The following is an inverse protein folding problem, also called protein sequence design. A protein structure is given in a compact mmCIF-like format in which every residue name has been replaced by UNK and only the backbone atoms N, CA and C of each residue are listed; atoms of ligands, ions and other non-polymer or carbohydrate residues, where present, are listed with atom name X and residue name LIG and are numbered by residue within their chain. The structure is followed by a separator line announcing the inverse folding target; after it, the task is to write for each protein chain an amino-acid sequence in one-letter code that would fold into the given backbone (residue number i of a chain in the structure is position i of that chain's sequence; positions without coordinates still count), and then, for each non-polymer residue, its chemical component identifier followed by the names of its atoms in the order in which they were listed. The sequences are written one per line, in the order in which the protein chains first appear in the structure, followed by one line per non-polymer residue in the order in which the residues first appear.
data_IF_427887402650
#
_entry.id   IF_427887402650
#
_cell.length_a   1.000
_cell.length_b   1.000
_cell.length_c   1.000
_cell.angle_alpha   90.00
_cell.angle_beta   90.00
_cell.angle_gamma   90.00
#
_symmetry.space_group_name_H-M   'P 1'
#
loop_
_entity.id
_entity.type
_entity.pdbx_description
1 polymer ?
#
# COMPACT_ATOMS: atom_id res chain seq x y z
N UNK A 1 -19.22 12.30 -8.57
CA UNK A 1 -18.73 10.57 -9.55
C UNK A 1 -17.48 10.91 -10.20
N UNK A 2 -16.80 11.91 -10.12
CA UNK A 2 -15.01 11.61 -10.65
C UNK A 2 -14.02 11.14 -9.23
N UNK A 3 -14.56 11.14 -8.11
CA UNK A 3 -13.48 10.84 -6.62
C UNK A 3 -14.16 8.36 -7.00
N UNK A 4 -15.06 8.77 -7.58
CA UNK A 4 -15.46 7.05 -7.63
C UNK A 4 -15.31 6.32 -9.10
N UNK A 5 -15.15 7.48 -9.65
CA UNK A 5 -14.18 6.67 -10.97
C UNK A 5 -12.88 5.88 -10.49
N UNK A 6 -11.73 7.28 -9.96
CA UNK A 6 -10.57 7.41 -9.79
C UNK A 6 -10.23 6.28 -9.07
N UNK A 7 -10.98 5.98 -7.77
CA UNK A 7 -11.20 4.93 -6.59
C UNK A 7 -11.17 3.31 -7.47
N UNK A 8 -12.34 3.31 -8.05
CA UNK A 8 -12.54 1.82 -8.58
C UNK A 8 -11.85 1.33 -9.67
N UNK A 9 -11.29 2.33 -10.46
CA UNK A 9 -10.57 1.78 -11.79
C UNK A 9 -9.07 2.45 -11.65
N UNK A 10 -8.72 3.39 -11.55
CA UNK A 10 -7.47 4.34 -11.80
C UNK A 10 -6.26 3.71 -10.72
N UNK A 11 -6.95 3.88 -9.39
CA UNK A 11 -5.86 3.42 -8.62
C UNK A 11 -5.63 2.06 -8.22
N UNK A 12 -6.72 1.06 -8.27
CA UNK A 12 -6.50 -0.10 -8.02
C UNK A 12 -5.46 -0.39 -9.37
N UNK A 13 -5.88 -0.28 -10.76
CA UNK A 13 -4.94 -0.26 -11.87
C UNK A 13 -3.13 0.15 -11.31
N UNK A 14 -3.06 1.29 -11.03
CA UNK A 14 -1.88 2.13 -10.57
C UNK A 14 -0.88 0.92 -9.37
N UNK A 15 -2.02 0.77 -8.57
CA UNK A 15 -1.43 -0.55 -7.57
C UNK A 15 -1.40 -1.62 -7.49
N UNK A 16 -1.57 -1.88 -8.56
CA UNK A 16 -1.14 -3.44 -8.77
C UNK A 16 0.10 -4.06 -8.87
N UNK A 17 0.31 -5.23 -8.00
CA UNK A 17 1.50 -5.78 -7.85
C UNK A 17 2.30 -5.04 -6.99
N UNK A 18 1.65 -3.79 -6.38
CA UNK A 18 2.65 -3.36 -5.17
C UNK A 18 2.85 -4.05 -4.14
N UNK A 19 1.69 -4.72 -3.78
CA UNK A 19 1.41 -5.60 -2.47
C UNK A 19 2.64 -6.31 -2.25
N UNK A 20 3.20 -6.85 -3.09
CA UNK A 20 4.30 -8.05 -3.14
C UNK A 20 5.78 -7.87 -3.05
N UNK A 21 5.78 -6.60 -3.18
CA UNK A 21 7.42 -5.89 -3.19
C UNK A 21 7.35 -4.74 -2.07
N UNK A 22 9.11 -4.96 -1.93
CA UNK A 22 9.91 -3.65 -1.04
C UNK A 22 9.21 -1.99 -1.77
N UNK A 23 8.19 -1.51 -1.47
CA UNK A 23 8.24 -0.23 -2.23
C UNK A 23 9.15 0.70 -1.59
N UNK A 24 10.33 1.38 -2.20
CA UNK A 24 11.27 2.56 -1.55
C UNK A 24 10.12 3.46 -1.74
N UNK A 25 10.68 4.62 -0.69
CA UNK A 25 10.55 5.88 -0.88
C UNK A 25 10.32 6.80 -2.18
N UNK A 26 11.30 6.55 -3.17
CA UNK A 26 10.85 7.17 -4.50
C UNK A 26 10.04 6.22 -5.23
N UNK A 27 9.44 5.10 -5.03
CA UNK A 27 8.35 4.81 -5.89
C UNK A 27 7.02 5.27 -5.42
N UNK A 28 7.08 5.75 -3.77
CA UNK A 28 5.72 6.30 -3.30
C UNK A 28 6.02 7.74 -3.81
N UNK A 29 7.08 8.28 -3.56
CA UNK A 29 6.94 9.92 -4.12
C UNK A 29 6.02 9.79 -5.94
N UNK A 30 6.87 9.18 -6.21
CA UNK A 30 6.44 8.99 -7.50
C UNK A 30 4.80 8.61 -7.89
N UNK A 31 4.18 7.64 -7.53
CA UNK A 31 3.04 7.90 -7.05
C UNK A 31 2.15 8.60 -6.77
N UNK A 32 2.45 9.05 -5.51
CA UNK A 32 2.14 10.38 -5.06
C UNK A 32 2.09 11.44 -6.06
N UNK A 33 2.91 11.99 -6.89
CA UNK A 33 2.73 12.93 -7.80
C UNK A 33 1.85 12.39 -9.26
N UNK A 34 2.20 11.09 -9.25
CA UNK A 34 0.54 10.69 -10.83
C UNK A 34 -0.24 10.83 -10.31
N UNK A 35 -0.48 10.39 -8.68
CA UNK A 35 -1.95 10.75 -7.88
C UNK A 35 -2.48 11.72 -8.02
N UNK A 36 -1.81 12.94 -7.69
CA UNK A 36 -2.02 13.91 -7.29
C UNK A 36 -1.89 15.40 -8.67
N UNK A 37 -1.41 14.64 -9.88
CA UNK A 37 -1.09 15.11 -11.05
C UNK A 37 -2.72 14.53 -11.48
N UNK A 38 -3.31 13.62 -11.63
CA UNK A 38 -4.48 12.88 -12.00
C UNK A 38 -5.77 13.90 -11.30
N UNK A 39 -5.91 13.72 -10.15
CA UNK A 39 -6.31 14.46 -9.50
C UNK A 39 -7.18 15.72 -9.54
N UNK A 40 -5.81 16.62 -9.51
CA UNK A 40 -5.66 18.21 -10.25
C UNK A 40 -6.64 18.25 -11.57
N UNK A 41 -6.12 17.74 -12.52
CA UNK A 41 -6.66 16.99 -13.57
C UNK A 41 -8.23 17.03 -13.85
N UNK A 42 -8.74 16.43 -13.69
CA UNK A 42 -10.02 15.64 -12.96
C UNK A 42 -10.65 17.02 -12.06
N UNK A 43 -10.19 17.93 -11.53
CA UNK A 43 -10.56 19.03 -11.10
C UNK A 43 -10.59 20.32 -11.59
N UNK A 44 -10.18 20.01 -12.66
CA UNK A 44 -9.88 21.22 -13.40
C UNK A 44 -8.64 22.44 -12.89
N UNK A 45 -8.06 21.61 -11.93
CA UNK A 45 -6.94 22.33 -11.05
C UNK A 45 -5.44 22.11 -11.54
N UNK A 46 -4.97 23.34 -12.03
CA UNK A 46 -3.01 23.56 -12.30
C UNK A 46 -2.51 23.71 -10.74
N UNK A 47 -1.30 24.20 -11.20
CA UNK A 47 -0.40 24.47 -10.02
C UNK A 47 -0.37 25.74 -9.88
N UNK A 48 -0.88 26.93 -10.39
CA UNK A 48 -1.05 28.21 -10.03
C UNK A 48 -2.09 28.53 -9.42
N UNK A 49 -2.92 27.29 -9.06
CA UNK A 49 -4.34 28.24 -8.28
C UNK A 49 -3.87 27.88 -6.62
N UNK A 50 -2.13 27.46 -6.70
CA UNK A 50 -1.78 27.59 -5.61
C UNK A 50 -2.67 26.70 -4.11
N UNK A 51 -3.28 25.88 -4.74
CA UNK A 51 -4.11 25.20 -3.60
C UNK A 51 -3.15 24.11 -3.28
N UNK A 52 -3.88 23.47 -2.02
CA UNK A 52 -2.94 22.50 -1.35
C UNK A 52 -3.62 20.91 -1.98
N UNK A 53 -2.61 20.14 -1.55
CA UNK A 53 -2.92 18.65 -2.20
C UNK A 53 -4.04 18.45 -1.05
N UNK A 54 -4.22 18.69 0.40
CA UNK A 54 -5.00 18.04 1.16
C UNK A 54 -6.33 18.40 0.57
N UNK A 55 -6.30 19.74 0.03
CA UNK A 55 -7.74 20.47 0.05
C UNK A 55 -8.51 19.52 -1.00
N UNK A 56 -7.51 19.39 -2.10
CA UNK A 56 -8.27 18.52 -3.55
C UNK A 56 -8.54 17.01 -3.08
N UNK A 57 -7.43 16.53 -2.15
CA UNK A 57 -7.73 15.13 -1.94
C UNK A 57 -9.21 15.32 -0.64
N UNK A 58 -9.43 15.82 -0.26
CA UNK A 58 -10.60 16.60 0.85
C UNK A 58 -12.10 15.94 -0.42
N UNK A 59 -11.74 17.55 -1.37
CA UNK A 59 -12.53 17.49 -1.91
C UNK A 59 -13.42 16.34 -3.41
N UNK A 60 -12.40 15.91 -3.83
CA UNK A 60 -12.48 13.69 -3.67
C UNK A 60 -12.69 13.21 -3.11
N UNK A 61 -12.79 12.81 -1.82
CA UNK A 61 -12.99 12.37 -1.17
C UNK A 61 -11.35 10.83 -0.85
N UNK A 62 -10.45 11.36 -1.11
CA UNK A 62 -9.19 10.34 -1.24
C UNK A 62 -8.48 10.41 -0.28
N UNK A 63 -8.13 9.32 0.13
CA UNK A 63 -6.64 8.78 1.14
C UNK A 63 -5.34 9.04 0.57
N UNK A 64 -4.19 9.64 0.66
CA UNK A 64 -3.00 9.44 0.35
C UNK A 64 -2.76 7.85 -0.18
N UNK A 65 -2.29 8.25 -1.70
CA UNK A 65 -1.88 6.86 -1.81
C UNK A 65 -0.90 5.72 -1.00
N UNK A 66 -0.19 6.60 -0.47
CA UNK A 66 0.74 5.37 0.59
C UNK A 66 -0.14 4.95 1.66
N UNK A 67 -1.53 5.32 2.22
CA UNK A 67 -2.03 4.46 2.86
C UNK A 67 -2.67 3.20 2.19
N UNK A 68 -2.99 3.94 1.05
CA UNK A 68 -3.93 2.91 0.38
C UNK A 68 -2.73 1.86 -0.31
N UNK A 69 -1.72 2.02 -0.14
CA UNK A 69 -0.73 0.80 -0.71
C UNK A 69 -0.34 0.33 0.63
N UNK A 70 -0.28 0.72 1.75
CA UNK A 70 0.12 0.44 3.07
C UNK A 70 -1.57 -0.37 3.40
N UNK A 71 -2.63 -0.15 3.37
CA UNK A 71 -3.92 -1.29 3.06
C UNK A 71 -3.61 -2.78 2.64
N UNK A 72 -3.20 -2.62 1.29
CA UNK A 72 -3.02 -3.08 0.02
C UNK A 72 -2.08 -4.51 0.25
N UNK A 73 -0.77 -4.13 0.95
CA UNK A 73 -0.05 -4.68 1.53
C UNK A 73 -0.37 -5.45 2.86
N UNK A 74 -0.71 -4.90 3.82
CA UNK A 74 -1.38 -6.10 4.48
C UNK A 74 -2.60 -6.87 4.69
N UNK A 75 -3.23 -6.53 3.45
CA UNK A 75 -4.61 -7.17 2.68
C UNK A 75 -3.71 -8.33 2.57
N UNK A 76 -3.07 -8.06 1.96
CA UNK A 76 -1.98 -9.60 0.99
C UNK A 76 -1.50 -10.31 2.05
N UNK A 77 -1.01 -9.59 3.25
CA UNK A 77 -0.30 -10.58 4.47
C UNK A 77 -1.25 -10.95 5.43
N UNK A 78 -3.13 -10.70 5.13
CA UNK A 78 -3.86 -11.21 5.84
C UNK A 78 -4.23 -12.43 5.25
N UNK A 79 -3.74 -12.38 3.63
CA UNK A 79 -4.84 -13.43 3.07
C UNK A 79 -3.71 -14.33 2.89
N UNK A 80 -2.28 -14.15 3.22
CA UNK A 80 -1.52 -15.13 3.27
C UNK A 80 -1.36 -16.23 4.17
N UNK A 81 -1.51 -15.07 5.74
CA UNK A 81 -1.50 -15.79 6.79
C UNK A 81 -2.75 -16.65 7.35
N UNK A 82 -3.80 -16.49 6.47
CA UNK A 82 -4.75 -17.50 6.49
C UNK A 82 -5.33 -18.56 5.60
N UNK A 83 -4.32 -18.99 4.78
CA UNK A 83 -4.08 -20.02 4.08
C UNK A 83 -3.55 -21.00 4.65
N UNK A 84 -3.77 -22.13 4.27
CA UNK A 84 -3.08 -23.43 4.50
C UNK A 84 -1.63 -23.28 4.87
N UNK A 85 -1.16 -24.08 5.49
CA UNK A 85 0.57 -24.28 5.85
C UNK A 85 1.50 -24.66 4.36
N UNK A 86 0.60 -25.82 3.59
CA UNK A 86 1.05 -26.50 2.41
C UNK A 86 0.65 -25.63 0.97
N UNK A 87 -0.21 -24.64 1.68
CA UNK A 87 -0.07 -23.64 0.40
C UNK A 87 0.42 -23.30 -0.58
N UNK A 88 0.69 -22.82 -1.86
CA UNK A 88 2.21 -22.45 -2.42
C UNK A 88 2.76 -21.04 -1.69
N UNK A 89 1.68 -20.43 -2.11
CA UNK A 89 2.06 -18.46 -1.48
C UNK A 89 2.24 -18.81 0.18
N UNK A 90 1.90 -19.64 1.15
CA UNK A 90 2.54 -19.81 2.61
C UNK A 90 4.02 -20.50 2.48
N UNK A 91 4.10 -21.58 1.56
CA UNK A 91 5.34 -21.62 1.50
C UNK A 91 6.42 -20.66 1.06
N UNK A 92 6.11 -20.14 0.06
CA UNK A 92 6.93 -18.87 -0.43
C UNK A 92 7.51 -17.79 0.59
N UNK A 93 6.54 -17.61 1.15
CA UNK A 93 6.76 -16.59 2.19
C UNK A 93 7.89 -17.58 3.24
N UNK A 94 7.16 -18.46 3.63
CA UNK A 94 8.56 -19.10 5.12
C UNK A 94 9.70 -19.57 4.21
N UNK A 95 10.25 -19.61 2.96
CA UNK A 95 11.29 -19.78 2.57
C UNK A 95 12.44 -18.51 3.02
N UNK A 96 12.98 -19.37 4.00
CA UNK A 96 14.33 -18.34 4.52
C UNK A 96 15.41 -18.42 3.84
N UNK A 97 15.80 -17.61 3.06
CA UNK A 97 17.51 -17.33 2.06
C UNK A 97 18.25 -17.43 3.17
N UNK A 98 18.59 -18.49 3.72
CA UNK A 98 19.86 -19.01 4.30
C UNK A 98 20.96 -18.38 4.04
N UNK A 99 22.16 -17.85 4.47
CA UNK A 99 23.23 -17.36 4.00
C UNK A 99 23.42 -16.39 2.92
N UNK A 100 23.65 -15.06 3.24
CA UNK A 100 24.16 -13.95 2.53
C UNK A 100 24.23 -12.61 3.20
N UNK A 101 25.73 -11.83 3.81
CA UNK A 101 25.83 -10.35 3.83
C UNK A 101 25.02 -10.36 2.20
N UNK A 102 24.41 -9.17 2.84
CA UNK A 102 23.46 -7.95 1.41
C UNK A 102 25.14 -8.00 0.70
N UNK A 103 25.09 -8.19 -0.96
CA UNK A 103 26.28 -7.75 -1.28
C UNK A 103 26.16 -6.60 -1.55
N UNK A 104 26.63 -5.96 -1.91
CA UNK A 104 27.08 -4.46 -2.38
C UNK A 104 26.31 -3.98 -3.41
N UNK A 105 25.00 -3.17 -3.66
CA UNK A 105 24.26 -2.79 -4.25
C UNK A 105 22.86 -3.35 -4.19
N UNK A 106 22.66 -4.24 -3.63
CA UNK A 106 21.18 -4.83 -3.07
C UNK A 106 20.19 -3.89 -2.33
N UNK A 107 18.89 -3.97 -2.50
CA UNK A 107 18.16 -2.93 -1.84
C UNK A 107 18.00 -3.28 -0.38
N UNK A 108 18.85 -2.14 0.13
CA UNK A 108 18.74 -2.76 1.95
C UNK A 108 17.07 -3.03 2.30
N UNK A 109 16.20 -2.60 2.04
CA UNK A 109 14.60 -3.17 2.36
C UNK A 109 14.37 -4.02 1.97
N UNK A 110 14.06 -5.31 2.58
CA UNK A 110 13.44 -6.38 2.07
C UNK A 110 11.53 -5.74 2.65
N UNK A 111 11.02 -6.79 1.99
CA UNK A 111 9.44 -6.59 2.31
C UNK A 111 8.79 -6.99 3.36
N UNK A 112 9.71 -8.11 4.12
CA UNK A 112 9.57 -8.07 5.84
C UNK A 112 9.41 -6.99 6.57
N UNK A 113 10.81 -6.05 6.25
CA UNK A 113 10.80 -5.31 7.11
C UNK A 113 10.18 -3.87 6.78
N UNK A 114 9.06 -3.48 5.34
CA UNK A 114 7.83 -3.00 4.83
C UNK A 114 6.89 -3.20 5.82
N UNK A 115 6.99 -4.79 6.10
CA UNK A 115 5.29 -4.99 6.66
C UNK A 115 5.44 -5.42 8.17
N UNK A 116 6.73 -5.21 8.47
CA UNK A 116 6.72 -4.59 10.16
C UNK A 116 7.07 -2.97 10.37
N UNK A 117 7.39 -2.38 9.57
CA UNK A 117 6.97 -0.92 9.47
C UNK A 117 5.49 -0.35 9.25
N UNK A 118 4.99 -1.06 8.50
CA UNK A 118 3.48 -0.94 8.58
C UNK A 118 2.31 -1.28 9.50
N UNK A 119 2.77 -2.84 10.67
CA UNK A 119 2.24 -2.97 11.18
C UNK A 119 2.54 -1.68 12.25
N UNK A 120 3.60 -1.66 12.52
CA UNK A 120 3.97 -0.23 13.97
C UNK A 120 3.41 0.53 13.67
N UNK A 121 3.01 0.80 12.47
CA UNK A 121 2.44 2.54 12.00
C UNK A 121 0.80 2.07 12.73
N UNK A 122 0.39 0.98 12.58
CA UNK A 122 -1.08 1.01 13.10
C UNK A 122 -1.09 -0.14 14.17
N UNK A 123 -0.39 -0.13 14.94
CA UNK A 123 0.06 -0.90 16.50
C UNK A 123 -1.07 -2.67 16.21
N UNK A 124 -0.53 -2.98 15.28
CA UNK A 124 -1.05 -4.42 14.81
C UNK A 124 -0.32 -5.50 15.17
N UNK A 125 -0.48 -6.44 15.27
CA UNK A 125 0.34 -7.85 15.63
C UNK A 125 0.26 -9.17 13.95
N UNK A 126 0.62 -9.56 14.03
CA UNK A 126 0.83 -10.48 12.66
C UNK A 126 -0.65 -11.44 13.18
N UNK A 127 -0.44 -11.67 13.82
CA UNK A 127 -1.97 -12.89 14.81
C UNK A 127 -3.31 -12.01 14.66
N UNK A 128 -3.70 -11.47 15.24
CA UNK A 128 -4.96 -10.42 14.92
C UNK A 128 -5.30 -10.66 13.17
N UNK A 129 -4.46 -10.89 12.18
CA UNK A 129 -4.69 -11.43 10.77
C UNK A 129 -5.25 -12.62 10.75
N UNK A 130 -5.43 -13.80 11.80
CA UNK A 130 -6.54 -14.42 12.07
C UNK A 130 -7.73 -14.41 12.02
N UNK A 131 -8.36 -13.58 12.58
CA UNK A 131 -9.66 -12.35 13.06
C UNK A 131 -9.53 -11.95 11.76
N UNK A 132 -10.34 -12.35 10.13
CA UNK A 132 -11.05 -11.99 9.14
C UNK A 132 -11.62 -10.50 9.53
N UNK A 133 -12.70 -10.26 10.32
CA UNK A 133 -13.28 -8.54 10.59
C UNK A 133 -12.25 -8.32 11.36
N UNK A 134 -11.88 -8.26 12.29
CA UNK A 134 -11.19 -7.24 12.98
C UNK A 134 -9.70 -6.80 12.01
N UNK A 135 -8.83 -7.70 11.46
CA UNK A 135 -8.08 -7.34 10.39
C UNK A 135 -8.25 -6.17 9.38
N UNK A 136 -10.05 -6.71 9.06
CA UNK A 136 -10.26 -6.04 8.05
C UNK A 136 -10.53 -4.46 8.22
N UNK A 137 -10.87 -4.71 9.77
CA UNK A 137 -11.56 -3.35 10.00
C UNK A 137 -10.17 -2.28 10.24
N UNK A 138 -9.21 -3.11 10.89
CA UNK A 138 -8.16 -2.24 11.48
C UNK A 138 -7.35 -1.38 10.30
N UNK A 139 -7.22 -2.24 9.21
CA UNK A 139 -6.31 -2.16 8.60
C UNK A 139 -6.97 -0.62 7.09
N UNK A 140 -8.06 -1.24 7.29
CA UNK A 140 -9.19 -0.11 6.42
C UNK A 140 -8.92 1.28 6.55
N UNK A 141 -8.37 2.32 4.91
CA UNK A 141 -7.93 3.09 4.71
C UNK A 141 -9.50 3.47 3.89
N UNK A 142 -10.41 4.55 4.72
CA UNK A 142 -11.28 5.54 3.47
C UNK A 142 -10.86 6.36 2.86
N UNK A 143 -11.45 6.27 1.55
CA UNK A 143 -11.46 7.21 0.58
C UNK A 143 -10.20 6.23 -0.47
#
# INVERSE_FOLDING_TARGET
MKGKFYRSVVRPAMLYGAECWAVKKTHVRRLHAAEMRMLRWMCGKTRLDRISNEVIRRQVGMAPVEDKLREARLRWLGHVRRRDADAPVRRCERITVIGGSRRRGRPKKNWEEVIRHDLGLLDLTEDMALDRNLWRTRIRVAG
#
